data_IF_626990225611
#
_entry.id   IF_626990225611
#
_cell.length_a   1.000
_cell.length_b   1.000
_cell.length_c   1.000
_cell.angle_alpha   90.00
_cell.angle_beta   90.00
_cell.angle_gamma   90.00
#
_symmetry.space_group_name_H-M   'P 1'
#
loop_
_entity.id
_entity.type
_entity.pdbx_description
1 polymer ?
#
# COMPACT_ATOMS: atom_id res chain seq x y z
N UNK A 1 -24.02 -24.81 8.41
CA UNK A 1 -22.57 -25.12 8.52
C UNK A 1 -21.31 -24.32 8.38
N UNK A 2 -20.51 -23.67 9.23
CA UNK A 2 -19.44 -23.30 8.97
C UNK A 2 -18.33 -23.84 8.68
N UNK A 3 -18.40 -23.86 7.72
CA UNK A 3 -16.51 -24.54 6.85
C UNK A 3 -15.43 -24.01 7.81
N UNK A 4 -15.10 -25.31 8.79
CA UNK A 4 -13.95 -24.99 9.41
C UNK A 4 -12.50 -24.48 8.21
N UNK A 5 -11.72 -23.91 8.65
CA UNK A 5 -10.81 -23.26 8.17
C UNK A 5 -10.09 -24.14 7.27
N UNK A 6 -9.41 -23.60 5.93
CA UNK A 6 -8.46 -25.20 4.98
C UNK A 6 -7.36 -24.78 5.72
N UNK A 7 -7.14 -23.45 6.55
CA UNK A 7 -5.70 -23.51 6.82
C UNK A 7 -6.09 -23.88 8.19
N UNK A 8 -4.30 -24.54 8.79
CA UNK A 8 -4.34 -25.14 9.84
C UNK A 8 -3.61 -23.99 10.83
N UNK A 9 -3.08 -23.04 10.85
CA UNK A 9 -2.53 -21.92 11.35
C UNK A 9 -2.35 -20.61 10.46
N UNK A 10 -2.60 -19.38 11.34
CA UNK A 10 -2.39 -17.95 10.66
C UNK A 10 -1.04 -17.69 9.73
N UNK A 11 -0.43 -18.75 10.28
CA UNK A 11 0.97 -18.93 9.52
C UNK A 11 0.89 -19.58 8.01
N UNK A 12 0.46 -20.54 8.27
CA UNK A 12 0.03 -21.41 7.03
C UNK A 12 -1.18 -20.35 5.97
N UNK A 13 -2.16 -19.45 6.80
CA UNK A 13 -2.46 -18.87 5.89
C UNK A 13 -1.57 -17.80 5.10
N UNK A 14 -0.87 -17.10 5.93
CA UNK A 14 -0.03 -15.62 5.62
C UNK A 14 0.62 -16.65 4.08
N UNK A 15 1.53 -17.77 4.66
CA UNK A 15 2.14 -18.02 3.49
C UNK A 15 1.97 -18.69 2.47
N UNK A 16 0.50 -19.31 2.32
CA UNK A 16 -0.29 -19.55 1.38
C UNK A 16 -0.39 -18.12 0.82
N UNK A 17 -1.18 -17.31 1.14
CA UNK A 17 -1.58 -15.71 0.92
C UNK A 17 -0.37 -14.86 -0.03
N UNK A 18 1.02 -15.34 0.23
CA UNK A 18 2.14 -14.91 0.25
C UNK A 18 2.39 -15.36 -1.22
N UNK A 19 2.38 -16.67 -0.86
CA UNK A 19 2.93 -17.08 -2.83
C UNK A 19 1.68 -17.52 -3.88
N UNK A 20 0.60 -17.76 -3.06
CA UNK A 20 -0.65 -16.60 -4.25
C UNK A 20 -0.57 -15.53 -4.83
N UNK A 21 -0.26 -14.89 -3.70
CA UNK A 21 0.05 -13.01 -4.69
C UNK A 21 1.23 -12.78 -5.41
N UNK A 22 2.38 -13.70 -4.68
CA UNK A 22 3.82 -13.26 -5.30
C UNK A 22 4.09 -13.73 -6.67
N UNK A 23 3.46 -15.27 -6.94
CA UNK A 23 3.46 -16.04 -7.77
C UNK A 23 2.78 -16.62 -8.60
N UNK A 24 1.75 -16.77 -8.00
CA UNK A 24 0.33 -17.19 -9.16
C UNK A 24 -0.67 -16.08 -9.81
N UNK A 25 -0.68 -15.24 -9.38
CA UNK A 25 -1.90 -14.06 -9.75
C UNK A 25 -0.99 -13.29 -10.69
N UNK A 26 -1.85 -13.37 -11.80
CA UNK A 26 -0.87 -11.98 -12.78
C UNK A 26 -1.13 -10.56 -12.20
N UNK A 27 -0.10 -10.00 -12.92
CA UNK A 27 0.32 -8.65 -12.57
C UNK A 27 -1.30 -7.82 -12.79
N UNK A 28 -2.03 -8.19 -13.28
CA UNK A 28 -4.12 -7.25 -13.65
C UNK A 28 -4.44 -7.47 -12.31
N UNK A 29 -4.45 -8.65 -11.58
CA UNK A 29 -5.33 -9.09 -10.72
C UNK A 29 -4.40 -8.72 -9.03
N UNK A 30 -3.06 -7.94 -9.46
CA UNK A 30 -2.78 -7.06 -8.62
C UNK A 30 -3.04 -5.43 -8.51
N UNK A 31 -3.00 -5.09 -9.86
CA UNK A 31 -3.38 -3.43 -10.28
C UNK A 31 -4.82 -3.75 -9.65
N UNK A 32 -5.90 -4.63 -10.01
CA UNK A 32 -7.31 -4.52 -9.45
C UNK A 32 -7.66 -4.27 -8.21
N UNK A 33 -7.09 -4.93 -7.41
CA UNK A 33 -7.14 -5.22 -6.02
C UNK A 33 -6.63 -3.68 -5.17
N UNK A 34 -4.86 -3.33 -6.28
CA UNK A 34 -4.79 -2.06 -5.83
C UNK A 34 -5.72 -1.10 -5.65
N UNK A 35 -6.70 -1.11 -7.05
CA UNK A 35 -7.36 0.22 -7.87
C UNK A 35 -8.52 0.37 -6.42
N UNK A 36 -8.90 -1.10 -6.12
CA UNK A 36 -9.84 -0.57 -4.85
C UNK A 36 -9.31 -0.31 -3.43
N UNK A 37 -7.78 -0.11 -2.98
CA UNK A 37 -7.46 0.78 -2.31
C UNK A 37 -7.94 2.17 -1.63
N UNK A 38 -7.89 2.54 -0.45
CA UNK A 38 -7.79 3.77 -0.28
C UNK A 38 -6.21 4.62 -0.73
N UNK A 39 -6.29 5.57 -1.42
CA UNK A 39 -4.94 6.40 -1.91
C UNK A 39 -4.50 7.37 -0.97
N UNK A 40 -3.63 8.02 -1.93
CA UNK A 40 -2.79 8.87 -0.99
C UNK A 40 -3.66 10.51 -1.26
N UNK A 41 -4.61 9.87 -2.78
CA UNK A 41 -5.26 11.21 -2.53
C UNK A 41 -6.85 11.22 -1.58
N UNK A 42 -6.98 10.24 -0.83
CA UNK A 42 -8.03 10.16 -0.07
C UNK A 42 -7.64 11.14 1.24
N UNK A 43 -6.09 10.69 1.74
CA UNK A 43 -5.59 11.23 2.95
C UNK A 43 -5.40 12.90 2.60
N UNK A 44 -5.39 13.36 1.31
CA UNK A 44 -4.98 14.58 0.51
C UNK A 44 -6.40 15.45 0.77
N UNK A 45 -7.62 14.70 0.87
CA UNK A 45 -9.14 14.86 1.03
C UNK A 45 -9.57 15.89 2.42
N UNK A 46 -8.34 15.02 3.39
CA UNK A 46 -9.03 15.11 4.52
C UNK A 46 -8.11 15.75 5.84
N UNK A 47 -6.38 16.03 5.29
CA UNK A 47 -5.15 16.81 5.88
C UNK A 47 -5.89 18.20 5.28
N UNK A 48 -5.39 19.31 6.26
CA UNK A 48 -5.15 20.17 6.45
C UNK A 48 -3.62 20.86 6.22
N UNK A 49 -3.62 22.57 6.19
CA UNK A 49 -1.93 23.34 6.31
C UNK A 49 -0.86 22.68 5.56
N UNK A 50 0.01 22.59 5.94
CA UNK A 50 1.47 22.21 5.36
C UNK A 50 1.29 20.41 4.83
N UNK A 51 0.87 19.90 5.89
CA UNK A 51 0.47 18.67 5.63
C UNK A 51 -0.13 18.23 4.09
N UNK A 52 -1.11 18.75 3.69
CA UNK A 52 -2.45 18.90 3.18
C UNK A 52 -1.16 19.03 1.54
N UNK A 53 -0.24 20.28 1.49
CA UNK A 53 0.28 20.78 0.68
C UNK A 53 2.21 19.81 -0.08
N UNK A 54 2.14 19.32 1.43
CA UNK A 54 3.39 18.24 1.55
C UNK A 54 2.84 16.77 1.08
N UNK A 55 1.86 16.59 1.04
CA UNK A 55 1.26 15.10 0.70
C UNK A 55 1.08 15.21 -0.93
N UNK A 56 0.18 16.44 -1.56
CA UNK A 56 0.07 17.05 -2.51
C UNK A 56 1.43 16.77 -3.61
N UNK A 57 2.36 17.21 -3.04
CA UNK A 57 3.55 17.27 -3.64
C UNK A 57 4.42 16.12 -3.92
N UNK A 58 4.07 15.25 -2.90
CA UNK A 58 4.90 13.78 -3.05
C UNK A 58 4.08 12.59 -2.81
N UNK A 59 3.05 13.01 -3.21
CA UNK A 59 2.06 12.01 -4.10
C UNK A 59 2.07 12.55 -6.03
N UNK A 60 2.01 13.65 -6.17
CA UNK A 60 2.87 14.09 -7.56
C UNK A 60 4.39 13.70 -7.86
N UNK A 61 5.27 13.93 -7.00
CA UNK A 61 6.30 13.21 -7.19
C UNK A 61 6.22 11.55 -7.20
N UNK A 62 5.81 10.87 -6.41
CA UNK A 62 5.59 9.33 -6.40
C UNK A 62 4.67 8.84 -7.85
N UNK A 63 3.66 9.31 -7.99
CA UNK A 63 3.55 9.13 -9.17
C UNK A 63 4.04 9.10 -10.67
N UNK A 64 4.81 10.27 -10.62
CA UNK A 64 5.89 10.12 -11.62
C UNK A 64 6.91 9.94 -11.84
N UNK A 65 7.73 9.11 -10.64
CA UNK A 65 8.01 8.10 -10.46
C UNK A 65 8.44 6.79 -10.23
N UNK A 66 7.07 6.16 -9.98
CA UNK A 66 7.39 5.02 -10.13
C UNK A 66 5.72 4.30 -10.90
N UNK A 67 5.02 5.58 -11.78
CA UNK A 67 3.71 4.96 -13.09
C UNK A 67 2.45 4.69 -11.87
N UNK A 68 2.60 4.41 -10.47
CA UNK A 68 1.55 4.26 -9.84
C UNK A 68 1.49 5.26 -8.20
N UNK A 69 0.67 5.77 -7.92
CA UNK A 69 0.36 6.50 -6.68
C UNK A 69 0.62 5.85 -5.46
N UNK A 70 0.84 6.45 -4.62
CA UNK A 70 1.03 5.87 -3.38
C UNK A 70 -0.08 5.27 -2.96
N UNK A 71 0.14 3.62 -2.04
CA UNK A 71 -0.98 3.11 -0.92
C UNK A 71 -0.29 3.20 -0.23
N UNK A 72 -1.03 2.85 1.10
CA UNK A 72 -0.71 2.93 2.58
C UNK A 72 -1.97 2.12 3.19
N UNK A 73 -1.75 1.12 4.12
CA UNK A 73 -2.60 0.84 5.22
C UNK A 73 -2.59 1.82 6.51
N UNK A 74 -2.01 2.87 6.28
CA UNK A 74 -1.92 4.02 7.46
C UNK A 74 -3.14 4.41 7.28
N UNK A 75 -4.12 4.92 8.09
CA UNK A 75 -5.55 5.41 8.58
C UNK A 75 -5.46 6.84 8.35
N UNK A 76 -6.64 7.25 7.30
CA UNK A 76 -6.69 8.22 6.32
C UNK A 76 -6.55 9.36 7.27
N UNK A 77 -7.31 9.22 8.90
CA UNK A 77 -6.86 10.58 9.99
C UNK A 77 -6.05 10.77 10.23
N UNK A 78 -4.63 10.16 10.18
CA UNK A 78 -3.22 9.85 10.26
C UNK A 78 -2.46 10.24 9.18
N UNK A 79 -2.74 11.60 8.83
CA UNK A 79 -2.07 12.33 7.67
C UNK A 79 -0.53 12.68 7.58
N UNK A 80 -0.21 12.83 8.81
CA UNK A 80 1.08 13.63 9.46
C UNK A 80 1.61 12.00 9.21
N UNK A 81 1.31 10.90 9.63
CA UNK A 81 1.88 9.22 9.57
C UNK A 81 2.36 9.32 8.40
N UNK A 82 1.27 8.91 7.36
CA UNK A 82 0.78 9.09 5.71
C UNK A 82 2.16 9.96 5.24
N UNK A 83 2.20 11.52 5.38
CA UNK A 83 2.60 11.97 5.35
C UNK A 83 4.65 12.17 5.19
N UNK A 84 5.20 11.53 6.89
CA UNK A 84 6.26 10.60 7.23
C UNK A 84 6.25 9.15 6.22
N UNK A 85 5.37 8.73 5.84
CA UNK A 85 5.70 7.45 5.36
C UNK A 85 5.70 7.44 3.84
N UNK A 86 5.05 8.35 2.83
CA UNK A 86 5.74 8.83 1.40
C UNK A 86 6.88 9.28 1.32
N UNK A 87 7.44 9.82 2.18
CA UNK A 87 8.89 10.61 2.48
C UNK A 87 9.58 9.78 2.10
N UNK A 88 9.81 8.71 3.33
CA UNK A 88 10.92 7.75 3.42
C UNK A 88 11.11 6.89 2.21
N UNK A 89 9.68 6.33 1.65
CA UNK A 89 9.17 5.41 0.76
C UNK A 89 9.60 6.14 -0.98
N UNK A 90 9.35 7.50 -1.01
CA UNK A 90 10.41 8.12 -2.04
C UNK A 90 11.94 8.06 -2.10
N UNK A 91 12.29 7.97 -1.47
CA UNK A 91 13.94 7.52 -0.70
C UNK A 91 14.16 6.10 -0.95
N UNK A 92 13.58 5.05 -0.64
CA UNK A 92 13.95 4.16 -0.79
C UNK A 92 14.21 3.56 -2.38
N UNK A 93 14.94 3.02 -3.17
CA UNK A 93 15.39 2.34 -4.43
C UNK A 93 14.23 1.53 -4.39
N UNK A 94 13.62 0.78 -5.71
CA UNK A 94 12.51 -0.24 -5.81
C UNK A 94 13.49 -1.29 -5.48
N UNK A 95 14.53 -1.30 -5.28
CA UNK A 95 14.85 -2.78 -4.90
C UNK A 95 14.09 -3.57 -3.49
N UNK A 96 13.56 -2.65 -2.86
CA UNK A 96 13.01 -3.25 -1.34
C UNK A 96 11.43 -3.10 -1.59
N UNK A 97 11.11 -3.36 -2.74
CA UNK A 97 9.07 -3.62 -3.02
C UNK A 97 8.84 -4.55 -2.90
N UNK A 98 9.69 -5.74 -3.26
CA UNK A 98 9.78 -6.75 -2.72
C UNK A 98 9.62 -7.28 -1.26
N UNK A 99 10.03 -6.35 -0.34
CA UNK A 99 9.90 -6.27 1.00
C UNK A 99 9.16 -5.18 1.69
N UNK A 100 8.62 -4.58 1.00
CA UNK A 100 7.75 -3.28 1.79
C UNK A 100 6.02 -3.67 1.19
N UNK A 101 6.04 -4.80 0.23
CA UNK A 101 4.60 -5.59 0.55
C UNK A 101 4.54 -6.83 1.55
N UNK A 102 5.20 -6.34 2.94
CA UNK A 102 5.53 -7.05 4.23
C UNK A 102 4.28 -7.05 4.99
N UNK A 103 3.93 -6.21 5.21
CA UNK A 103 2.48 -5.99 6.06
C UNK A 103 1.45 -6.00 5.80
N UNK A 104 0.84 -7.29 4.45
CA UNK A 104 0.09 -7.88 4.68
C UNK A 104 0.32 -9.29 5.21
#
# INVERSE_FOLDING_TARGET
MEEASSFSSLEHATSFTRDLWFNMLPVQSWLDAFSAYRHIGDAITIAHGEIRTGLLQFGTKYCKKFDFGFITSTNLFRSQQIFEEVKVNYGRLLTVLHSSVVFL
#
